data_IF_383274081804
#
_entry.id   IF_383274081804
#
_cell.length_a   1.000
_cell.length_b   1.000
_cell.length_c   1.000
_cell.angle_alpha   90.00
_cell.angle_beta   90.00
_cell.angle_gamma   90.00
#
_symmetry.space_group_name_H-M   'P 1'
#
loop_
_entity.id
_entity.type
_entity.pdbx_description
1 polymer ?
#
# COMPACT_ATOMS: atom_id res chain seq x y z
N UNK A 1 6.32 24.03 0.00
CA UNK A 1 7.08 24.33 0.17
C UNK A 1 8.16 23.48 -0.19
N UNK A 2 9.69 23.54 -1.19
CA UNK A 2 10.86 22.28 -1.66
C UNK A 2 11.94 21.63 0.03
N UNK A 3 12.72 21.37 -0.35
CA UNK A 3 13.06 20.71 0.85
C UNK A 3 14.40 21.95 1.04
N UNK A 4 14.76 23.06 -0.15
CA UNK A 4 15.89 23.91 -0.32
C UNK A 4 15.11 25.37 0.24
N UNK A 5 13.61 25.26 -0.16
CA UNK A 5 13.26 26.47 0.24
C UNK A 5 13.38 25.79 2.26
N UNK A 6 12.55 25.02 2.61
CA UNK A 6 12.37 24.79 3.95
C UNK A 6 13.81 25.19 4.95
N UNK A 7 15.07 25.10 4.16
CA UNK A 7 16.05 25.13 4.62
C UNK A 7 16.75 26.54 4.33
N UNK A 8 16.41 27.54 3.75
CA UNK A 8 16.39 28.91 3.24
C UNK A 8 15.74 29.34 4.30
N UNK A 9 14.43 29.46 4.53
CA UNK A 9 13.82 30.01 5.93
C UNK A 9 14.19 29.42 6.89
N UNK A 10 14.63 28.50 7.43
CA UNK A 10 15.17 28.26 8.57
C UNK A 10 16.25 29.18 8.64
N UNK A 11 17.36 28.96 7.96
CA UNK A 11 18.72 29.87 8.06
C UNK A 11 18.29 31.30 8.29
N UNK A 12 17.24 31.72 7.32
CA UNK A 12 16.82 32.95 7.51
C UNK A 12 16.33 33.27 8.94
N UNK A 13 15.30 32.31 9.24
CA UNK A 13 14.69 32.40 10.73
C UNK A 13 16.16 32.46 12.14
N UNK A 14 17.01 31.13 11.40
CA UNK A 14 17.93 31.51 12.96
C UNK A 14 19.10 32.72 12.81
N UNK A 15 19.52 33.26 11.10
CA UNK A 15 20.08 33.81 11.45
C UNK A 15 19.64 35.48 12.07
N UNK A 16 18.71 36.05 11.61
CA UNK A 16 17.51 36.75 12.16
C UNK A 16 17.69 36.50 13.65
N UNK A 17 17.51 35.79 14.71
CA UNK A 17 17.53 35.47 16.13
C UNK A 17 18.98 35.45 16.81
N UNK A 18 20.07 34.82 16.16
CA UNK A 18 21.42 34.70 16.77
C UNK A 18 22.42 36.17 16.28
N UNK A 19 22.02 36.36 15.38
CA UNK A 19 22.96 37.64 14.81
C UNK A 19 24.19 37.23 14.02
N UNK A 20 24.50 35.74 14.07
CA UNK A 20 25.60 34.86 13.49
C UNK A 20 24.84 34.71 11.64
N UNK A 21 26.40 34.34 11.05
CA UNK A 21 26.35 33.70 9.79
C UNK A 21 26.00 31.93 10.23
N UNK A 22 25.20 31.73 9.17
CA UNK A 22 24.96 30.31 8.83
C UNK A 22 25.27 29.80 7.41
N UNK A 23 25.96 28.77 7.41
CA UNK A 23 26.22 28.15 6.37
C UNK A 23 24.58 27.09 6.08
N UNK A 24 24.01 27.26 4.44
CA UNK A 24 22.85 26.43 4.28
C UNK A 24 23.39 24.70 4.84
N UNK A 25 24.63 24.25 4.45
CA UNK A 25 24.72 22.71 4.82
C UNK A 25 25.17 22.91 5.90
N UNK A 26 25.42 23.76 6.65
CA UNK A 26 25.09 23.67 8.43
C UNK A 26 23.66 23.22 9.00
N UNK A 27 22.82 24.27 7.90
CA UNK A 27 21.06 23.99 8.72
C UNK A 27 20.88 22.80 8.13
N UNK A 28 21.05 22.20 6.73
CA UNK A 28 21.18 21.16 6.66
C UNK A 28 21.31 19.90 7.88
N UNK A 29 22.56 19.96 8.24
CA UNK A 29 22.82 19.11 9.27
C UNK A 29 21.82 19.47 10.69
N UNK A 30 21.59 20.78 11.49
CA UNK A 30 20.66 21.02 12.32
C UNK A 30 19.25 20.32 12.18
N UNK A 31 18.66 20.31 10.98
CA UNK A 31 17.37 19.60 10.03
C UNK A 31 17.60 17.90 10.56
N UNK A 32 18.96 17.64 10.57
CA UNK A 32 18.78 16.31 10.80
C UNK A 32 18.93 15.70 12.38
N UNK A 33 19.81 16.80 13.05
CA UNK A 33 19.89 16.52 14.48
C UNK A 33 18.79 16.68 15.18
N UNK A 34 17.79 17.72 14.69
CA UNK A 34 16.40 17.92 15.69
C UNK A 34 15.46 16.80 15.66
N UNK A 35 15.75 15.57 14.82
CA UNK A 35 15.47 14.57 14.59
C UNK A 35 16.02 13.00 14.88
N UNK A 36 17.00 13.28 15.40
CA UNK A 36 18.41 12.64 16.30
C UNK A 36 19.01 12.04 15.57
N UNK A 37 18.97 12.44 13.73
CA UNK A 37 19.87 11.90 12.52
C UNK A 37 21.40 12.44 13.18
N UNK A 38 22.14 11.62 13.05
CA UNK A 38 23.88 11.87 12.74
C UNK A 38 24.42 12.70 11.57
N UNK A 39 23.64 12.97 10.56
CA UNK A 39 23.90 14.02 9.39
C UNK A 39 22.63 13.80 8.25
N UNK A 40 22.65 14.74 7.43
CA UNK A 40 21.58 15.26 6.64
C UNK A 40 21.46 14.01 5.84
N UNK A 41 22.95 13.69 5.48
CA UNK A 41 23.14 12.24 4.62
C UNK A 41 22.12 10.90 5.27
N UNK A 42 21.62 10.90 6.72
CA UNK A 42 20.96 9.37 6.82
C UNK A 42 19.22 9.94 6.67
N UNK A 43 18.70 10.93 6.14
CA UNK A 43 17.40 11.38 5.10
C UNK A 43 17.10 10.76 3.71
N UNK A 44 16.56 9.82 3.75
CA UNK A 44 16.34 9.02 2.78
C UNK A 44 17.03 7.35 2.68
N UNK A 45 17.29 7.30 4.05
CA UNK A 45 17.47 5.78 4.17
C UNK A 45 15.88 4.80 4.65
N UNK A 46 15.47 5.51 5.63
CA UNK A 46 14.21 5.19 6.04
C UNK A 46 13.35 6.11 6.66
N UNK A 47 14.02 7.43 6.72
CA UNK A 47 12.91 8.74 7.00
C UNK A 47 13.37 9.62 5.88
N UNK A 48 11.96 10.35 5.91
CA UNK A 48 11.98 11.71 5.04
C UNK A 48 11.45 12.41 5.82
N UNK A 49 12.02 14.24 5.50
CA UNK A 49 10.81 15.53 6.34
C UNK A 49 9.59 15.27 5.74
N UNK A 50 8.54 15.29 6.22
CA UNK A 50 7.18 15.93 5.81
C UNK A 50 6.46 16.96 6.73
N UNK A 51 5.73 17.44 6.56
CA UNK A 51 4.82 18.50 6.88
C UNK A 51 4.11 17.74 7.55
N UNK A 52 3.63 17.90 9.07
CA UNK A 52 2.63 16.71 10.00
C UNK A 52 1.77 16.96 10.02
N UNK A 53 0.49 16.04 9.75
CA UNK A 53 -1.15 16.36 10.04
C UNK A 53 -1.55 16.50 11.48
N UNK A 54 -2.63 16.82 11.53
CA UNK A 54 -3.29 16.38 12.74
C UNK A 54 -3.14 15.52 13.59
N UNK A 55 -3.50 14.10 13.15
CA UNK A 55 -2.95 13.05 13.52
C UNK A 55 -1.81 12.18 13.77
N UNK A 56 -0.82 12.88 13.13
CA UNK A 56 0.54 12.13 13.06
C UNK A 56 1.23 12.30 14.69
N UNK A 57 1.73 11.01 14.81
CA UNK A 57 2.58 10.99 16.50
C UNK A 57 3.92 12.10 15.63
N UNK A 58 3.93 12.92 16.33
CA UNK A 58 4.95 14.03 17.01
C UNK A 58 5.95 13.31 16.96
N UNK A 59 6.89 13.42 16.15
CA UNK A 59 8.75 13.37 16.65
C UNK A 59 9.03 14.89 16.66
N UNK A 60 9.03 15.36 18.55
CA UNK A 60 9.16 16.67 18.47
C UNK A 60 10.63 17.01 18.47
N UNK A 61 11.29 17.69 17.51
CA UNK A 61 12.47 18.69 17.76
C UNK A 61 13.16 18.28 18.85
N UNK A 62 14.36 17.58 19.15
CA UNK A 62 15.00 17.06 20.43
C UNK A 62 16.39 18.53 20.43
N UNK A 63 15.98 19.69 20.93
CA UNK A 63 16.63 20.60 20.97
C UNK A 63 18.52 20.13 21.55
N UNK A 64 18.13 19.20 22.83
CA UNK A 64 19.88 18.54 23.20
C UNK A 64 20.75 18.56 21.84
N UNK A 65 20.15 17.98 21.19
CA UNK A 65 20.52 17.02 19.69
C UNK A 65 21.25 18.26 18.53
N UNK A 66 20.32 19.46 18.60
CA UNK A 66 20.61 20.91 17.73
C UNK A 66 21.74 21.78 18.32
N UNK A 67 21.49 21.59 19.80
CA UNK A 67 22.46 22.43 20.25
C UNK A 67 23.92 21.82 20.24
N UNK A 68 24.08 20.46 20.18
CA UNK A 68 25.19 19.58 20.76
C UNK A 68 25.95 19.51 19.13
N UNK A 69 24.85 19.14 18.08
CA UNK A 69 25.66 19.59 16.69
C UNK A 69 25.66 21.02 16.32
N UNK A 70 25.25 21.78 16.51
CA UNK A 70 25.67 23.53 16.64
C UNK A 70 27.05 23.26 16.58
N UNK A 71 27.42 22.95 18.27
CA UNK A 71 28.65 22.89 19.00
C UNK A 71 29.94 22.68 17.78
N UNK A 72 29.12 21.50 17.41
CA UNK A 72 30.26 20.47 16.62
C UNK A 72 30.64 21.22 15.66
N UNK A 73 29.61 21.91 14.90
CA UNK A 73 30.07 22.95 13.92
C UNK A 73 30.62 23.78 13.63
N UNK A 74 30.99 24.43 14.63
CA UNK A 74 32.31 25.44 15.32
C UNK A 74 31.44 26.62 15.73
N UNK A 75 30.06 26.60 15.81
CA UNK A 75 29.79 28.02 17.09
C UNK A 75 29.59 27.25 18.31
N UNK A 76 29.92 28.98 18.86
CA UNK A 76 29.90 29.12 20.02
C UNK A 76 28.74 28.84 20.73
N UNK A 77 29.08 28.32 22.20
CA UNK A 77 27.75 27.97 23.16
C UNK A 77 26.52 28.60 23.12
N UNK A 78 26.74 30.14 23.29
CA UNK A 78 25.57 30.90 23.41
C UNK A 78 24.49 30.76 22.03
N UNK A 79 25.50 31.18 20.71
CA UNK A 79 24.83 31.42 19.49
C UNK A 79 23.88 29.73 19.48
N UNK A 80 25.06 28.72 20.07
CA UNK A 80 24.29 27.59 19.64
C UNK A 80 22.49 27.42 20.36
N UNK A 81 22.84 28.01 21.44
CA UNK A 81 21.04 28.01 22.34
C UNK A 81 20.82 28.62 22.13
N UNK A 82 20.85 30.06 21.24
CA UNK A 82 19.90 30.57 20.31
C UNK A 82 19.44 29.83 19.44
N UNK A 83 20.43 29.07 18.84
CA UNK A 83 19.68 28.77 17.37
C UNK A 83 18.53 27.46 17.55
N UNK A 84 19.07 27.02 18.71
CA UNK A 84 18.28 25.65 19.18
C UNK A 84 16.54 26.28 19.33
N UNK A 85 16.54 27.23 19.84
CA UNK A 85 15.60 27.77 20.41
C UNK A 85 14.91 28.22 19.30
N UNK A 86 15.45 28.40 18.50
CA UNK A 86 15.28 29.50 16.69
C UNK A 86 14.68 28.22 16.09
N UNK A 87 15.61 27.11 16.05
CA UNK A 87 14.84 26.01 15.15
C UNK A 87 14.04 25.20 15.43
N UNK A 88 14.06 24.92 16.88
CA UNK A 88 12.41 24.41 17.29
C UNK A 88 11.25 24.87 17.34
N UNK A 89 11.53 26.70 17.68
CA UNK A 89 10.32 27.26 17.23
C UNK A 89 9.46 27.38 15.42
N UNK A 90 10.73 27.18 15.09
CA UNK A 90 10.75 27.41 13.31
C UNK A 90 10.19 26.29 12.90
N UNK A 91 10.62 24.79 13.57
CA UNK A 91 9.45 23.47 12.87
C UNK A 91 8.02 23.11 14.05
N UNK A 92 7.93 23.57 14.88
CA UNK A 92 6.77 23.51 15.70
C UNK A 92 5.81 24.31 14.99
N UNK A 93 5.79 25.86 14.15
CA UNK A 93 5.44 26.74 14.08
C UNK A 93 4.93 25.85 12.23
N UNK A 94 5.54 25.62 12.07
CA UNK A 94 5.41 25.21 10.26
C UNK A 94 5.13 23.70 10.52
N UNK A 95 4.82 23.36 11.73
CA UNK A 95 4.24 21.26 11.61
C UNK A 95 5.13 20.38 11.17
N UNK A 96 6.72 20.79 10.78
CA UNK A 96 7.94 19.56 10.17
C UNK A 96 8.16 19.03 11.09
N UNK A 97 8.08 17.43 10.35
CA UNK A 97 8.45 16.47 11.28
C UNK A 97 9.37 15.23 10.56
N UNK A 98 9.58 14.69 10.75
CA UNK A 98 9.71 13.17 10.09
C UNK A 98 8.74 11.83 9.61
N UNK A 99 9.06 11.40 8.58
CA UNK A 99 7.77 10.42 8.41
C UNK A 99 8.98 9.15 8.14
N UNK A 100 8.71 8.08 8.51
CA UNK A 100 9.35 6.77 8.00
C UNK A 100 8.65 6.29 6.84
N UNK A 101 9.53 6.19 6.16
CA UNK A 101 8.97 5.58 4.81
C UNK A 101 8.26 3.83 4.49
N UNK A 102 8.56 3.49 5.16
CA UNK A 102 7.73 2.01 5.51
C UNK A 102 6.58 2.24 6.31
N UNK A 103 6.56 3.05 7.20
CA UNK A 103 5.12 3.14 7.70
C UNK A 103 4.14 4.30 6.63
N UNK A 104 5.19 4.93 6.20
CA UNK A 104 4.04 6.04 4.88
C UNK A 104 3.60 4.63 3.85
N UNK A 105 4.36 3.58 3.69
CA UNK A 105 3.77 2.78 2.21
C UNK A 105 2.59 2.11 3.34
N UNK A 106 2.57 1.22 4.40
CA UNK A 106 1.44 0.79 5.05
C UNK A 106 0.47 1.72 5.43
N UNK A 107 0.16 2.62 5.51
CA UNK A 107 -0.68 3.98 5.62
C UNK A 107 -1.12 4.27 4.43
N UNK A 108 -0.59 4.30 2.93
CA UNK A 108 -1.22 4.27 1.72
C UNK A 108 -1.48 3.12 1.07
N UNK A 109 -1.18 1.65 1.23
CA UNK A 109 -1.80 0.63 1.17
C UNK A 109 -3.18 0.55 1.62
N UNK A 110 -3.52 1.49 3.41
CA UNK A 110 -4.45 1.20 3.39
C UNK A 110 -4.73 0.11 5.01
N UNK A 111 -2.96 0.02 4.84
CA UNK A 111 -2.96 -1.15 5.92
C UNK A 111 -3.15 -0.41 7.83
N UNK A 112 -3.93 -0.33 8.04
CA UNK A 112 -4.61 0.32 9.49
C UNK A 112 -3.75 -0.75 10.23
N UNK A 113 -2.47 0.11 11.03
CA UNK A 113 -2.23 -0.60 12.36
C UNK A 113 -3.27 -0.76 13.72
N UNK A 114 -3.92 -1.65 13.20
CA UNK A 114 -4.19 -2.69 14.30
C UNK A 114 -5.41 -1.67 15.16
N UNK A 115 -6.33 -1.82 14.89
CA UNK A 115 -7.33 -1.21 15.57
C UNK A 115 -8.75 -2.39 15.91
N UNK A 116 -8.47 -3.01 16.56
CA UNK A 116 -9.26 -3.51 17.43
C UNK A 116 -10.19 -3.10 17.95
N UNK A 117 -11.38 -2.37 17.40
CA UNK A 117 -12.46 -1.63 17.59
C UNK A 117 -13.64 -1.84 16.59
N UNK A 118 -14.09 -2.50 16.61
CA UNK A 118 -15.38 -2.39 15.89
C UNK A 118 -16.14 -1.20 15.85
N UNK A 119 -16.13 -0.39 15.04
CA UNK A 119 -16.83 1.15 15.15
C UNK A 119 -17.76 0.65 13.84
N UNK A 120 -19.18 0.74 14.30
CA UNK A 120 -20.14 0.84 13.56
C UNK A 120 -20.28 1.52 12.52
N UNK A 121 -20.50 1.27 11.40
CA UNK A 121 -20.16 2.18 10.13
C UNK A 121 -21.05 3.44 10.23
N UNK A 122 -20.87 4.40 10.75
CA UNK A 122 -21.44 5.65 10.14
C UNK A 122 -21.35 5.92 8.79
N UNK A 123 -21.96 5.96 7.90
CA UNK A 123 -22.49 5.82 6.45
C UNK A 123 -21.51 7.69 6.25
N UNK A 124 -21.14 8.83 6.90
CA UNK A 124 -21.68 9.90 6.81
C UNK A 124 -19.77 10.40 7.02
N UNK A 125 -18.56 9.47 7.41
CA UNK A 125 -17.54 9.14 7.49
C UNK A 125 -16.83 8.60 5.95
N UNK A 126 -17.23 8.84 5.10
CA UNK A 126 -17.08 8.63 3.66
C UNK A 126 -15.53 9.33 4.03
N UNK A 127 -14.36 8.45 4.28
CA UNK A 127 -12.68 8.71 4.13
C UNK A 127 -12.38 9.35 2.35
N UNK A 128 -13.20 10.40 2.33
CA UNK A 128 -12.83 11.06 0.68
C UNK A 128 -11.03 11.09 0.87
N UNK A 129 -10.74 10.49 0.19
CA UNK A 129 -8.98 10.52 0.28
C UNK A 129 -8.91 12.24 -0.57
N UNK A 130 -9.45 13.13 -0.03
CA UNK A 130 -9.25 14.21 -0.23
C UNK A 130 -8.01 14.78 -0.86
N UNK A 131 -8.20 15.37 -2.20
CA UNK A 131 -7.19 15.42 -3.31
C UNK A 131 -6.12 16.87 -2.57
N UNK A 132 -5.71 16.18 -1.25
CA UNK A 132 -4.49 16.98 -0.38
C UNK A 132 -3.36 16.34 -1.16
N UNK A 133 -3.09 16.76 -2.33
CA UNK A 133 -1.47 16.85 -2.77
C UNK A 133 -0.28 16.38 -1.54
N UNK A 134 0.52 15.27 -1.66
CA UNK A 134 1.32 15.13 -0.64
C UNK A 134 2.18 16.39 -0.39
N UNK A 135 2.06 16.71 0.21
CA UNK A 135 3.35 17.98 0.95
C UNK A 135 4.84 18.38 -0.32
N UNK A 136 5.20 19.05 -0.76
CA UNK A 136 6.04 19.47 -1.77
C UNK A 136 7.40 18.71 -1.07
N UNK A 137 7.39 19.29 0.97
CA UNK A 137 8.62 18.37 1.48
C UNK A 137 8.64 17.22 1.37
N UNK A 138 7.98 16.39 1.36
CA UNK A 138 7.40 14.56 1.64
C UNK A 138 8.11 14.13 -0.01
N UNK A 139 7.82 14.91 -1.29
CA UNK A 139 7.88 14.14 -1.87
C UNK A 139 9.39 14.70 -2.58
N UNK A 140 9.61 15.65 -2.22
CA UNK A 140 11.25 15.84 -3.02
C UNK A 140 12.19 14.95 -1.78
N UNK A 141 11.55 14.82 -0.70
CA UNK A 141 12.56 13.81 0.09
C UNK A 141 12.60 12.41 -0.27
N UNK A 142 11.43 11.97 -0.94
CA UNK A 142 11.30 10.81 -1.34
C UNK A 142 12.04 10.59 -2.47
N UNK A 143 11.98 11.81 -3.49
CA UNK A 143 12.56 11.97 -4.77
C UNK A 143 13.92 11.81 -4.45
N UNK A 144 14.78 12.44 -3.72
CA UNK A 144 16.00 12.60 -3.07
C UNK A 144 16.74 10.75 -2.91
N UNK A 145 15.24 10.29 -2.10
CA UNK A 145 16.18 8.87 -1.45
C UNK A 145 16.08 7.96 -2.49
N UNK A 146 15.05 8.23 -4.21
CA UNK A 146 14.81 7.38 -5.14
C UNK A 146 16.02 7.38 -6.19
N UNK A 147 16.51 8.59 -5.93
CA UNK A 147 17.23 8.63 -7.05
C UNK A 147 19.27 8.18 -6.00
N UNK A 148 18.84 7.89 -4.80
CA UNK A 148 19.89 7.48 -4.68
C UNK A 148 20.06 5.78 -4.60
N UNK A 149 18.99 4.78 -5.03
CA UNK A 149 18.23 3.97 -5.34
C UNK A 149 17.88 3.39 -4.00
N UNK A 150 16.87 3.60 -3.05
CA UNK A 150 16.02 3.50 -2.24
C UNK A 150 14.85 2.62 -2.71
N UNK A 151 14.80 1.72 -2.59
CA UNK A 151 13.29 0.80 -3.04
C UNK A 151 12.51 1.10 -2.80
N UNK A 152 12.11 1.68 -1.06
CA UNK A 152 11.14 1.89 -0.90
C UNK A 152 10.75 3.24 -1.10
N UNK A 153 11.51 4.53 -1.03
CA UNK A 153 11.22 5.80 -1.63
C UNK A 153 10.83 5.36 -2.98
N UNK A 154 11.00 4.61 -3.84
CA UNK A 154 10.44 4.14 -5.35
C UNK A 154 8.78 4.25 -4.57
N UNK A 155 9.05 3.06 -4.00
CA UNK A 155 7.52 2.59 -4.25
C UNK A 155 6.25 3.42 -3.15
N UNK A 156 6.92 3.84 -2.32
CA UNK A 156 6.02 5.11 -1.69
C UNK A 156 5.80 6.37 -3.34
N UNK A 157 6.93 6.57 -4.02
CA UNK A 157 6.58 8.08 -4.86
C UNK A 157 5.40 6.92 -5.91
N UNK A 158 5.36 5.57 -5.86
CA UNK A 158 4.86 4.68 -7.21
C UNK A 158 3.24 5.08 -6.59
N UNK A 159 3.27 4.58 -4.73
CA UNK A 159 1.72 4.83 -4.60
C UNK A 159 1.10 5.94 -4.25
N UNK A 160 2.07 7.36 -4.11
CA UNK A 160 1.27 8.52 -3.91
C UNK A 160 0.95 8.89 -5.63
N UNK A 161 2.16 8.52 -6.83
CA UNK A 161 1.33 8.57 -8.20
C UNK A 161 0.43 7.82 -8.58
N UNK A 162 -0.17 6.46 -8.09
CA UNK A 162 -0.83 5.73 -8.10
C UNK A 162 -2.59 6.28 -8.96
N UNK A 163 -3.05 5.98 -10.06
CA UNK A 163 -4.11 6.06 -10.61
C UNK A 163 -5.39 6.13 -9.61
N UNK A 164 -6.36 6.93 -9.33
CA UNK A 164 -7.46 6.37 -8.51
C UNK A 164 -8.63 5.62 -9.50
N UNK A 165 -8.60 4.62 -8.46
CA UNK A 165 -9.54 3.23 -9.75
C UNK A 165 -10.99 3.73 -9.78
N UNK A 166 -11.35 4.96 -9.29
CA UNK A 166 -12.77 5.87 -9.83
C UNK A 166 -12.72 6.95 -10.37
N UNK A 167 -11.66 6.92 -11.20
CA UNK A 167 -11.41 8.07 -11.80
C UNK A 167 -11.27 7.72 -13.57
N UNK A 168 -12.97 7.22 -13.74
CA UNK A 168 -13.61 6.61 -15.34
C UNK A 168 -12.62 8.47 -15.83
N UNK A 169 -12.20 7.94 -17.23
CA UNK A 169 -11.60 8.86 -17.96
C UNK A 169 -13.32 9.65 -18.52
N UNK A 170 -13.81 11.14 -17.44
CA UNK A 170 -14.12 11.85 -18.54
C UNK A 170 -14.59 11.82 -20.08
N UNK A 171 -15.44 10.70 -20.36
CA UNK A 171 -15.75 10.53 -21.91
C UNK A 171 -15.30 11.57 -22.67
N UNK A 172 -14.45 12.43 -23.36
CA UNK A 172 -14.15 13.45 -23.83
C UNK A 172 -12.75 14.43 -23.41
N UNK A 173 -12.50 13.79 -22.68
CA UNK A 173 -10.80 14.42 -22.01
C UNK A 173 -9.78 14.26 -22.84
N UNK A 174 -9.81 13.33 -22.93
CA UNK A 174 -8.67 13.06 -24.16
C UNK A 174 -8.94 13.29 -25.55
N UNK A 175 -9.77 13.28 -25.87
CA UNK A 175 -10.28 14.22 -27.32
C UNK A 175 -10.02 15.95 -27.20
N UNK A 176 -10.18 16.66 -26.15
CA UNK A 176 -9.58 18.22 -25.68
C UNK A 176 -8.53 18.18 -25.74
N UNK A 177 -7.55 17.44 -24.84
CA UNK A 177 -6.23 16.84 -24.83
C UNK A 177 -5.28 16.83 -26.03
N UNK A 178 -5.57 16.24 -26.74
CA UNK A 178 -5.43 16.14 -28.19
C UNK A 178 -5.91 17.27 -29.20
N UNK A 179 -6.84 17.79 -29.23
CA UNK A 179 -7.45 19.33 -30.33
C UNK A 179 -6.58 20.44 -29.16
N UNK A 180 -5.84 20.39 -28.03
CA UNK A 180 -4.80 21.12 -27.75
C UNK A 180 -3.48 21.32 -28.46
N UNK A 181 -3.33 19.85 -28.51
CA UNK A 181 -1.35 19.46 -28.79
C UNK A 181 -2.11 19.67 -30.64
N UNK A 182 -3.02 19.92 -31.03
CA UNK A 182 -2.84 20.15 -32.45
C UNK A 182 -2.83 22.11 -32.66
N UNK A 183 -3.15 22.97 -31.38
CA UNK A 183 -2.79 24.30 -31.77
C UNK A 183 -4.32 24.86 -31.54
N UNK A 184 -5.45 24.05 -31.36
CA UNK A 184 -6.62 24.26 -30.39
C UNK A 184 -6.54 25.28 -29.82
N UNK A 185 -6.87 26.85 -29.29
CA UNK A 185 -6.79 27.16 -28.12
C UNK A 185 -7.84 27.08 -27.33
N UNK A 186 -8.30 26.01 -26.29
CA UNK A 186 -8.87 25.55 -25.39
C UNK A 186 -9.59 26.66 -24.47
N UNK A 187 -10.71 26.73 -23.68
CA UNK A 187 -11.37 28.33 -22.68
C UNK A 187 -12.06 26.92 -21.98
N UNK A 188 -12.06 27.43 -20.83
CA UNK A 188 -13.00 27.27 -19.83
C UNK A 188 -12.96 25.56 -19.42
N UNK A 189 -14.14 24.76 -19.12
CA UNK A 189 -14.32 23.43 -19.65
C UNK A 189 -13.38 22.69 -20.24
N UNK A 190 -13.37 23.30 -21.82
CA UNK A 190 -12.46 22.35 -22.30
C UNK A 190 -10.96 22.41 -22.05
N UNK A 191 -10.66 23.19 -21.51
CA UNK A 191 -8.78 23.89 -20.93
C UNK A 191 -9.15 22.82 -19.70
N UNK A 192 -9.80 23.02 -18.67
CA UNK A 192 -9.78 21.93 -17.62
C UNK A 192 -9.87 20.68 -17.77
N UNK A 193 -10.13 19.97 -18.36
CA UNK A 193 -10.57 18.74 -18.55
C UNK A 193 -8.90 18.12 -19.85
N UNK A 194 -8.70 19.19 -20.52
CA UNK A 194 -7.50 18.95 -21.07
C UNK A 194 -6.15 18.61 -20.19
N UNK A 195 -6.29 19.94 -18.95
CA UNK A 195 -5.47 19.86 -18.09
C UNK A 195 -5.09 19.07 -17.06
N UNK A 196 -6.41 18.47 -16.60
CA UNK A 196 -6.99 17.17 -15.59
C UNK A 196 -6.30 16.23 -16.64
N UNK A 197 -6.52 15.53 -17.51
CA UNK A 197 -6.17 14.60 -18.95
C UNK A 197 -4.61 14.60 -18.76
N UNK A 198 -4.08 15.84 -19.04
CA UNK A 198 -2.86 15.75 -18.86
C UNK A 198 -2.06 15.50 -17.48
N UNK A 199 -2.06 15.81 -16.68
CA UNK A 199 -1.97 15.98 -15.32
C UNK A 199 -1.64 13.88 -14.85
N UNK A 200 -3.17 13.44 -15.51
CA UNK A 200 -3.34 12.01 -15.40
C UNK A 200 -2.43 11.45 -15.75
N UNK A 201 -2.23 12.21 -16.94
CA UNK A 201 -0.86 11.14 -17.82
C UNK A 201 0.67 11.29 -17.44
N UNK A 202 0.78 12.29 -16.71
CA UNK A 202 1.92 12.59 -15.88
C UNK A 202 2.22 11.97 -15.08
N UNK A 203 1.09 11.51 -14.07
CA UNK A 203 0.56 10.95 -12.91
C UNK A 203 1.29 9.29 -13.03
N UNK A 204 0.46 8.99 -14.34
CA UNK A 204 0.78 7.47 -14.87
C UNK A 204 1.91 7.18 -15.09
N UNK A 205 2.90 8.22 -15.80
CA UNK A 205 4.00 8.16 -16.37
C UNK A 205 4.91 7.61 -15.26
N UNK A 206 5.25 8.70 -14.01
CA UNK A 206 5.57 8.86 -12.73
C UNK A 206 5.16 7.48 -11.82
N UNK A 207 4.16 6.64 -12.01
CA UNK A 207 3.70 5.55 -10.99
C UNK A 207 4.45 4.52 -11.98
N UNK A 208 4.31 4.32 -13.05
CA UNK A 208 4.98 2.92 -13.71
C UNK A 208 6.30 3.15 -13.71
N UNK A 209 7.04 4.56 -13.79
CA UNK A 209 8.82 5.13 -13.64
C UNK A 209 9.32 4.15 -12.42
N UNK A 210 8.39 4.71 -11.32
CA UNK A 210 8.80 4.10 -9.97
C UNK A 210 8.52 2.98 -9.25
N UNK A 211 7.64 2.54 -10.15
CA UNK A 211 6.91 0.88 -9.90
C UNK A 211 8.36 0.61 -10.59
N UNK A 212 8.20 0.31 -11.85
CA UNK A 212 9.17 -0.52 -12.28
C UNK A 212 10.95 -0.44 -11.68
N UNK A 213 11.00 0.70 -11.04
CA UNK A 213 12.54 1.12 -10.28
C UNK A 213 12.49 0.86 -9.22
N UNK A 214 11.47 0.23 -8.34
CA UNK A 214 11.31 -0.60 -6.81
C UNK A 214 11.57 -1.73 -6.96
N UNK A 215 10.32 -2.26 -8.68
CA UNK A 215 10.53 -3.49 -8.33
C UNK A 215 11.97 -4.10 -9.02
N UNK A 216 13.13 -2.99 -10.05
CA UNK A 216 14.13 -3.53 -10.33
C UNK A 216 15.26 -3.67 -9.27
N UNK A 217 14.97 -2.99 -8.23
CA UNK A 217 15.67 -2.79 -6.37
C UNK A 217 15.13 -3.86 -5.61
N UNK A 218 14.17 -5.03 -6.40
CA UNK A 218 13.82 -5.78 -5.61
C UNK A 218 12.41 -5.72 -4.19
N UNK A 219 11.84 -4.93 -4.56
CA UNK A 219 10.68 -4.43 -3.82
C UNK A 219 9.77 -5.61 -4.08
N UNK A 220 9.21 -6.61 -2.95
CA UNK A 220 7.90 -7.50 -3.55
C UNK A 220 7.13 -6.84 -3.85
N UNK A 221 6.20 -6.14 -2.89
CA UNK A 221 5.13 -5.32 -3.18
C UNK A 221 5.01 -4.66 -4.68
N UNK A 222 6.13 -4.15 -5.07
CA UNK A 222 6.03 -3.47 -6.27
C UNK A 222 6.12 -4.48 -7.35
N UNK A 223 7.03 -5.40 -7.49
CA UNK A 223 7.11 -6.18 -8.14
C UNK A 223 5.30 -7.54 -8.35
N UNK A 224 4.84 -7.60 -7.38
CA UNK A 224 3.24 -7.86 -7.39
C UNK A 224 2.61 -6.80 -7.93
N UNK A 225 2.45 -5.71 -7.43
CA UNK A 225 1.68 -4.78 -8.43
C UNK A 225 2.26 -4.38 -10.08
N UNK A 226 3.73 -5.00 -10.38
CA UNK A 226 3.88 -4.66 -11.45
C UNK A 226 3.11 -6.30 -12.20
N UNK A 227 3.09 -7.32 -11.63
CA UNK A 227 2.54 -8.44 -12.01
C UNK A 227 0.78 -8.04 -12.48
N UNK A 228 0.29 -7.59 -11.40
CA UNK A 228 -1.16 -7.27 -11.53
C UNK A 228 -1.50 -6.23 -12.26
N UNK A 229 -0.92 -5.02 -12.50
CA UNK A 229 -1.38 -4.12 -13.38
C UNK A 229 -0.84 -4.11 -14.94
N UNK A 230 0.33 -4.52 -14.91
CA UNK A 230 1.18 -4.46 -16.39
C UNK A 230 1.73 -5.91 -16.65
N UNK A 231 0.92 -7.21 -16.18
CA UNK A 231 1.34 -8.59 -16.59
C UNK A 231 2.45 -8.97 -16.03
N UNK A 232 3.41 -7.74 -15.65
CA UNK A 232 5.17 -8.10 -15.36
C UNK A 232 5.42 -9.59 -14.81
N UNK A 233 6.05 -10.54 -15.19
CA UNK A 233 6.21 -11.73 -14.69
C UNK A 233 7.60 -11.69 -13.63
N UNK A 234 8.21 -10.83 -13.38
CA UNK A 234 9.52 -10.75 -12.49
C UNK A 234 9.07 -11.24 -11.19
N UNK A 235 8.16 -11.01 -10.62
CA UNK A 235 7.44 -11.21 -9.17
C UNK A 235 7.78 -13.23 -9.09
N UNK A 236 7.07 -13.48 -10.04
CA UNK A 236 6.79 -14.86 -10.34
C UNK A 236 8.18 -15.72 -10.24
N UNK A 237 8.69 -15.06 -10.68
CA UNK A 237 10.51 -15.50 -11.42
C UNK A 237 11.40 -15.43 -10.20
N UNK A 238 11.00 -14.75 -9.06
CA UNK A 238 11.86 -14.89 -7.92
C UNK A 238 11.00 -16.48 -7.31
N UNK A 239 12.75 -16.61 -6.06
CA UNK A 239 12.00 -18.12 -5.63
C UNK A 239 11.17 -16.98 -4.21
N UNK A 240 10.05 -18.47 -3.88
CA UNK A 240 8.86 -18.19 -3.32
C UNK A 240 8.89 -17.08 -2.24
N UNK A 241 8.64 -15.91 -2.40
CA UNK A 241 8.83 -14.89 -0.85
C UNK A 241 7.49 -14.78 -0.42
N UNK A 242 7.58 -14.61 0.88
CA UNK A 242 6.21 -13.60 1.65
C UNK A 242 6.03 -12.79 1.30
N UNK A 243 4.97 -12.26 0.98
CA UNK A 243 4.26 -10.79 0.83
C UNK A 243 3.18 -10.91 1.54
N UNK A 244 2.66 -9.57 2.03
CA UNK A 244 2.00 -9.33 2.78
C UNK A 244 0.72 -8.54 1.76
N UNK A 245 0.12 -9.68 1.86
CA UNK A 245 -1.14 -9.69 0.27
C UNK A 245 -1.60 -11.02 0.54
N UNK A 246 -3.41 -11.04 0.65
CA UNK A 246 -4.06 -12.14 0.20
C UNK A 246 -3.50 -13.19 -0.96
N UNK A 247 -3.28 -14.11 -0.36
CA UNK A 247 -2.70 -15.20 -1.23
C UNK A 247 -3.68 -15.73 -2.44
N UNK A 248 -5.52 -15.40 -2.11
CA UNK A 248 -6.07 -15.73 -2.98
C UNK A 248 -6.04 -14.77 -4.47
N UNK A 249 -5.52 -13.44 -3.53
CA UNK A 249 -5.85 -12.25 -4.91
C UNK A 249 -4.28 -12.75 -5.52
N UNK A 250 -3.25 -13.12 -4.81
CA UNK A 250 -2.01 -13.40 -5.66
C UNK A 250 -2.06 -14.86 -7.01
N UNK A 251 -3.07 -15.86 -6.33
CA UNK A 251 -3.42 -17.15 -6.98
C UNK A 251 -4.47 -16.57 -8.19
N UNK A 252 -4.85 -15.26 -8.23
CA UNK A 252 -6.05 -14.79 -9.46
C UNK A 252 -5.27 -14.47 -10.14
N UNK A 253 -3.83 -13.19 -9.31
CA UNK A 253 -2.78 -12.82 -10.75
C UNK A 253 -1.97 -13.71 -11.65
N UNK A 254 -1.64 -14.71 -11.01
CA UNK A 254 -1.28 -15.66 -11.98
C UNK A 254 -2.07 -16.66 -12.55
N UNK A 255 -2.91 -16.75 -12.30
CA UNK A 255 -4.39 -17.42 -13.26
C UNK A 255 -4.62 -16.51 -14.52
N UNK A 256 -4.74 -15.55 -14.31
CA UNK A 256 -4.71 -14.38 -15.59
C UNK A 256 -3.41 -14.40 -16.46
N UNK A 257 -2.22 -14.68 -15.82
CA UNK A 257 -1.02 -15.02 -16.34
C UNK A 257 -0.60 -16.31 -17.23
N UNK A 258 -1.68 -16.79 -16.72
CA UNK A 258 -1.35 -18.22 -17.34
C UNK A 258 -0.12 -19.41 -16.79
N UNK A 259 -0.46 -19.19 -15.25
CA UNK A 259 0.95 -19.40 -14.30
C UNK A 259 0.23 -20.76 -13.76
N UNK A 260 0.18 -21.96 -13.84
CA UNK A 260 -0.85 -22.64 -12.87
C UNK A 260 0.22 -23.43 -11.63
N UNK A 261 1.21 -23.61 -11.94
CA UNK A 261 2.19 -23.71 -10.79
C UNK A 261 2.36 -23.30 -9.82
N UNK A 262 2.02 -21.86 -9.95
CA UNK A 262 1.98 -20.67 -8.97
C UNK A 262 0.54 -20.36 -8.72
N UNK A 263 -0.80 -20.43 -9.26
CA UNK A 263 -1.97 -20.48 -8.92
C UNK A 263 -1.54 -21.89 -7.95
N UNK A 264 -2.05 -22.97 -8.18
CA UNK A 264 -1.54 -24.16 -7.65
C UNK A 264 -1.07 -23.99 -5.75
N UNK A 265 0.02 -23.06 -5.91
CA UNK A 265 1.05 -22.88 -4.76
C UNK A 265 0.24 -21.94 -3.95
N UNK A 266 -0.31 -20.82 -4.68
CA UNK A 266 -0.70 -19.42 -4.11
C UNK A 266 -2.33 -19.95 -3.39
N UNK A 267 -3.09 -20.71 -4.35
CA UNK A 267 -3.99 -21.24 -3.69
C UNK A 267 -4.31 -22.27 -2.12
N UNK A 268 -2.75 -22.89 -2.56
CA UNK A 268 -2.40 -23.93 -1.33
C UNK A 268 -2.45 -23.13 -0.10
N UNK A 269 -1.74 -22.11 -0.36
CA UNK A 269 -1.42 -21.01 0.93
C UNK A 269 -2.91 -20.30 1.43
N UNK A 270 -3.85 -19.61 0.56
CA UNK A 270 -5.00 -19.18 0.90
C UNK A 270 -5.62 -20.35 1.65
N UNK A 271 -5.45 -21.88 1.06
CA UNK A 271 -6.72 -23.09 1.99
C UNK A 271 -6.60 -23.45 3.46
N UNK A 272 -4.47 -23.35 3.52
CA UNK A 272 -4.06 -23.10 4.65
C UNK A 272 -4.42 -22.25 5.19
N UNK A 273 -4.94 -21.18 4.62
CA UNK A 273 -5.62 -19.90 5.74
C UNK A 273 -6.63 -19.99 6.10
N UNK A 274 -7.81 -20.85 5.59
CA UNK A 274 -9.23 -21.02 5.91
C UNK A 274 -10.00 -20.87 4.75
N UNK A 275 -9.48 -20.42 3.10
CA UNK A 275 -10.30 -19.84 2.47
C UNK A 275 -10.56 -21.15 1.53
N UNK A 276 -12.42 -20.84 1.96
CA UNK A 276 -12.64 -22.33 1.01
C UNK A 276 -12.97 -22.23 -0.25
N UNK A 277 -12.85 -21.08 -0.93
CA UNK A 277 -13.11 -21.02 -2.43
C UNK A 277 -11.76 -21.56 -3.24
N UNK A 278 -10.64 -21.15 -2.20
CA UNK A 278 -9.30 -21.63 -2.58
C UNK A 278 -9.47 -23.28 -2.33
N UNK A 279 -10.55 -24.12 -1.56
CA UNK A 279 -10.31 -25.10 -1.38
C UNK A 279 -10.81 -25.95 -2.33
N UNK A 280 -12.11 -25.09 -2.95
CA UNK A 280 -13.04 -25.42 -3.36
C UNK A 280 -12.03 -25.36 -5.31
N UNK A 281 -11.43 -24.44 -5.33
CA UNK A 281 -10.88 -24.35 -6.99
C UNK A 281 -10.02 -25.51 -6.76
N UNK A 282 -8.77 -25.66 -5.83
CA UNK A 282 -7.82 -26.75 -5.43
C UNK A 282 -8.45 -28.28 -6.11
N UNK A 283 -9.55 -28.71 -5.59
CA UNK A 283 -10.33 -30.01 -5.77
C UNK A 283 -10.50 -30.29 -7.05
N UNK A 284 -11.41 -29.09 -7.90
CA UNK A 284 -11.58 -29.04 -8.75
C UNK A 284 -10.79 -29.23 -9.97
N UNK A 285 -9.98 -28.01 -10.18
CA UNK A 285 -8.72 -27.91 -11.27
C UNK A 285 -7.25 -28.81 -10.93
N UNK A 286 -7.02 -28.49 -9.40
CA UNK A 286 -5.63 -28.98 -9.65
C UNK A 286 -5.74 -30.13 -9.08
N UNK A 287 -5.99 -30.50 -8.22
CA UNK A 287 -5.69 -31.41 -7.00
C UNK A 287 -6.49 -32.67 -7.49
N UNK A 288 -7.33 -32.85 -8.76
CA UNK A 288 -8.33 -33.67 -9.39
C UNK A 288 -7.37 -35.21 -9.21
N UNK A 289 -6.46 -35.33 -9.64
CA UNK A 289 -5.77 -36.85 -9.62
C UNK A 289 -5.37 -37.27 -8.10
N UNK A 290 -5.22 -36.23 -7.24
CA UNK A 290 -4.59 -36.71 -5.69
C UNK A 290 -5.99 -37.14 -4.52
N UNK A 291 -6.99 -37.94 -4.81
CA UNK A 291 -7.71 -38.12 -4.05
C UNK A 291 -7.91 -38.09 -2.55
N UNK A 292 -6.84 -38.56 -1.87
CA UNK A 292 -6.25 -38.15 -0.60
C UNK A 292 -6.80 -36.54 -0.17
N UNK A 293 -6.04 -36.07 -1.12
CA UNK A 293 -5.63 -34.37 -1.00
C UNK A 293 -6.76 -33.63 -1.04
N UNK A 294 -7.72 -33.85 -2.20
CA UNK A 294 -9.15 -33.67 -2.32
C UNK A 294 -10.07 -33.76 -1.07
N UNK A 295 -9.89 -34.70 -0.74
CA UNK A 295 -10.64 -34.96 0.81
C UNK A 295 -10.33 -34.31 2.01
N UNK A 296 -8.67 -33.96 1.97
CA UNK A 296 -8.44 -33.09 3.02
C UNK A 296 -9.06 -31.59 2.56
N UNK A 297 -8.95 -31.14 2.00
CA UNK A 297 -9.57 -29.85 1.54
C UNK A 297 -11.40 -30.01 1.79
N UNK A 298 -12.25 -30.82 1.43
CA UNK A 298 -13.25 -30.86 1.78
C UNK A 298 -13.50 -31.42 3.64
N UNK A 299 -12.72 -31.82 4.15
CA UNK A 299 -12.76 -31.88 5.78
C UNK A 299 -12.58 -30.79 6.17
N UNK A 300 -11.48 -29.98 5.60
CA UNK A 300 -10.69 -28.97 6.21
C UNK A 300 -12.15 -27.64 5.98
N UNK A 301 -12.69 -27.61 4.76
CA UNK A 301 -13.76 -26.68 4.76
C UNK A 301 -14.72 -27.31 5.64
N UNK A 302 -15.18 -27.93 6.12
CA UNK A 302 -16.14 -28.56 7.09
C UNK A 302 -15.73 -27.91 8.75
N UNK A 303 -14.61 -28.24 8.72
CA UNK A 303 -13.85 -27.33 10.33
C UNK A 303 -13.78 -26.45 10.17
N UNK A 304 -13.71 -25.22 9.06
CA UNK A 304 -13.78 -23.79 9.14
C UNK A 304 -15.12 -23.64 8.76
N UNK A 305 -16.37 -24.05 8.36
CA UNK A 305 -17.18 -23.61 8.85
C UNK A 305 -18.52 -23.99 7.20
N UNK A 306 -17.96 -24.19 6.13
CA UNK A 306 -18.26 -24.72 5.43
C UNK A 306 -18.07 -26.07 4.51
N UNK A 307 -19.41 -26.95 4.11
CA UNK A 307 -19.40 -28.24 3.71
C UNK A 307 -19.51 -28.26 2.27
N UNK A 308 -17.82 -28.32 1.57
CA UNK A 308 -17.93 -28.36 0.37
C UNK A 308 -18.33 -29.19 -0.32
N UNK A 309 -19.31 -30.91 0.02
CA UNK A 309 -19.64 -31.28 -0.43
C UNK A 309 -21.32 -31.88 -0.47
N UNK A 310 -21.92 -30.52 0.24
CA UNK A 310 -23.31 -30.38 0.00
C UNK A 310 -23.61 -28.88 -0.98
N UNK A 311 -25.06 -29.09 -1.61
CA UNK A 311 -24.93 -27.81 -2.18
C UNK A 311 -25.83 -26.77 -1.63
N UNK A 312 -25.37 -26.02 -1.94
CA UNK A 312 -25.22 -24.42 -1.00
C UNK A 312 -26.04 -23.47 -2.42
N UNK A 313 -27.38 -24.02 -2.73
CA UNK A 313 -27.83 -22.86 -3.28
C UNK A 313 -29.05 -22.20 -2.91
N UNK A 314 -29.20 -20.93 -2.99
CA UNK A 314 -29.45 -19.66 -2.57
C UNK A 314 -30.96 -19.30 -3.80
N UNK A 315 -31.69 -18.50 -2.84
CA UNK A 315 -32.57 -17.63 -3.79
C UNK A 315 -31.89 -16.21 -4.31
N UNK A 316 -31.76 -15.60 -5.49
CA UNK A 316 -32.16 -14.15 -6.01
C UNK A 316 -32.74 -13.32 -7.08
N UNK A 317 -32.63 -12.25 -6.69
CA UNK A 317 -33.92 -11.18 -7.54
C UNK A 317 -32.95 -11.35 -8.81
N UNK A 318 -33.77 -10.60 -10.38
CA UNK A 318 -33.36 -10.59 -11.47
C UNK A 318 -32.18 -10.13 -11.49
N UNK A 319 -31.67 -8.81 -10.70
CA UNK A 319 -30.35 -7.59 -10.36
C UNK A 319 -29.93 -8.35 -9.46
N UNK A 320 -29.27 -9.67 -9.02
CA UNK A 320 -28.82 -10.14 -8.66
C UNK A 320 -28.75 -10.31 -6.95
N UNK A 321 -29.13 -9.55 -6.34
CA UNK A 321 -29.48 -9.28 -5.15
C UNK A 321 -30.27 -10.33 -4.43
N UNK A 322 -30.18 -10.47 -2.98
CA UNK A 322 -30.52 -11.53 -2.28
C UNK A 322 -31.97 -11.24 -2.38
N UNK A 323 -32.62 -12.65 -2.61
CA UNK A 323 -34.29 -12.51 -2.83
C UNK A 323 -35.38 -12.46 -1.40
N UNK A 324 -35.69 -11.24 -1.24
CA UNK A 324 -36.57 -11.17 -0.29
C UNK A 324 -38.62 -11.24 -0.31
N UNK A 325 -38.45 -12.08 0.78
CA UNK A 325 -39.78 -12.69 0.08
C UNK A 325 -41.21 -11.69 0.81
N UNK A 326 -40.36 -10.44 1.51
CA UNK A 326 -41.68 -9.59 1.28
C UNK A 326 -41.52 -8.43 0.33
N UNK A 327 -40.48 -8.27 -0.46
CA UNK A 327 -40.61 -7.64 -1.70
C UNK A 327 -41.84 -7.91 -2.94
N UNK A 328 -41.19 -9.39 -3.25
CA UNK A 328 -41.97 -10.23 -4.12
C UNK A 328 -40.84 -10.40 -5.44
N UNK A 329 -41.22 -11.39 -5.92
CA UNK A 329 -40.97 -11.32 -7.76
C UNK A 329 -40.15 -12.38 -8.12
N UNK A 330 -40.16 -12.78 -9.34
CA UNK A 330 -39.65 -13.42 -9.51
C UNK A 330 -38.18 -14.46 -9.16
N UNK A 331 -38.18 -15.32 -8.36
CA UNK A 331 -36.87 -15.52 -7.49
C UNK A 331 -35.89 -16.64 -8.77
N UNK A 332 -34.73 -16.63 -8.70
CA UNK A 332 -33.55 -17.42 -9.35
C UNK A 332 -32.64 -17.80 -8.34
N UNK A 333 -32.44 -18.94 -8.82
CA UNK A 333 -31.61 -20.02 -8.20
C UNK A 333 -30.20 -19.42 -8.38
N UNK A 334 -28.87 -19.53 -7.39
CA UNK A 334 -28.30 -19.08 -7.17
C UNK A 334 -27.08 -20.00 -5.97
N UNK A 335 -25.54 -19.75 -6.54
CA UNK A 335 -25.00 -20.59 -5.75
C UNK A 335 -24.28 -21.84 -6.48
N UNK A 336 -23.46 -22.97 -5.68
CA UNK A 336 -22.85 -23.73 -6.19
C UNK A 336 -23.13 -25.14 -6.51
N UNK A 337 -23.43 -26.48 -6.70
CA UNK A 337 -23.46 -27.66 -6.62
C UNK A 337 -22.30 -28.05 -5.11
N UNK A 338 -22.67 -29.45 -4.57
CA UNK A 338 -21.69 -29.79 -3.48
C UNK A 338 -20.30 -30.80 -4.69
N UNK A 339 -19.45 -30.87 -4.34
CA UNK A 339 -17.98 -31.42 -5.07
C UNK A 339 -18.51 -32.88 -5.05
N UNK A 340 -18.49 -33.50 -5.75
CA UNK A 340 -18.81 -35.19 -5.90
C UNK A 340 -17.32 -36.03 -6.01
N UNK A 341 -16.84 -36.15 -4.88
CA UNK A 341 -15.60 -36.85 -4.69
C UNK A 341 -15.73 -38.87 -4.73
N UNK A 342 -14.88 -39.66 -5.12
CA UNK A 342 -14.87 -40.59 -5.63
C UNK A 342 -14.69 -41.29 -4.00
N UNK A 343 -15.24 -42.16 -2.93
CA UNK A 343 -15.04 -42.55 -1.47
C UNK A 343 -13.01 -43.29 -1.41
N UNK A 344 -12.44 -42.44 -0.34
CA UNK A 344 -11.49 -43.13 -0.01
C UNK A 344 -11.66 -44.60 0.73
N UNK A 345 -10.91 -45.53 0.73
CA UNK A 345 -10.79 -46.48 1.42
C UNK A 345 -10.58 -45.93 2.98
N UNK A 346 -10.57 -47.26 3.59
CA UNK A 346 -10.48 -46.57 5.43
C UNK A 346 -9.62 -45.61 6.13
N UNK A 347 -8.01 -46.37 5.29
CA UNK A 347 -6.84 -45.54 5.83
C UNK A 347 -6.94 -44.51 5.35
N UNK A 348 -6.63 -44.18 4.10
CA UNK A 348 -6.93 -42.79 3.17
C UNK A 348 -7.64 -41.82 4.12
N UNK A 349 -8.69 -41.78 4.09
CA UNK A 349 -9.68 -41.68 4.89
C UNK A 349 -9.17 -41.12 6.30
N UNK A 350 -8.72 -41.90 6.88
CA UNK A 350 -8.02 -41.57 8.10
C UNK A 350 -6.97 -40.40 8.36
N UNK A 351 -5.93 -41.02 7.19
CA UNK A 351 -5.04 -40.20 6.56
C UNK A 351 -5.43 -38.47 6.42
N UNK A 352 -6.33 -38.56 5.69
CA UNK A 352 -6.92 -36.87 5.01
C UNK A 352 -7.90 -36.18 6.16
N UNK A 353 -8.38 -36.95 7.17
CA UNK A 353 -9.19 -36.45 8.02
C UNK A 353 -7.83 -35.76 9.14
N UNK A 354 -6.82 -36.76 9.56
CA UNK A 354 -5.67 -36.04 10.17
C UNK A 354 -4.74 -34.98 9.79
N UNK A 355 -4.71 -35.10 8.65
CA UNK A 355 -4.05 -33.93 7.77
C UNK A 355 -5.62 -32.56 8.18
N UNK A 356 -6.30 -32.44 7.27
CA UNK A 356 -7.12 -31.96 7.69
C UNK A 356 -7.28 -31.06 9.50
N UNK A 357 -7.34 -31.63 9.66
CA UNK A 357 -7.31 -31.41 11.48
C UNK A 357 -5.81 -30.15 12.07
N UNK A 358 -5.14 -30.97 11.67
CA UNK A 358 -3.98 -30.23 11.69
C UNK A 358 -3.54 -29.09 11.12
N UNK A 359 -4.15 -28.75 9.55
CA UNK A 359 -4.41 -27.90 9.46
C UNK A 359 -5.41 -26.98 9.79
N UNK A 360 -6.02 -27.28 10.04
CA UNK A 360 -7.31 -26.68 11.10
C UNK A 360 -6.95 -25.76 12.59
N UNK A 361 -6.14 -26.96 13.54
CA UNK A 361 -5.04 -26.57 14.49
C UNK A 361 -4.50 -25.42 14.11
N UNK A 362 -3.71 -25.09 12.84
CA UNK A 362 -2.88 -24.38 12.57
C UNK A 362 -3.37 -22.73 12.69
N UNK A 363 -4.69 -23.02 12.01
CA UNK A 363 -5.25 -21.50 11.35
C UNK A 363 -6.03 -21.25 12.68
N UNK A 364 -6.10 -22.36 13.83
CA UNK A 364 -6.51 -21.63 15.02
C UNK A 364 -5.56 -21.01 15.98
N UNK A 365 -4.14 -21.34 15.47
CA UNK A 365 -2.94 -20.96 16.06
C UNK A 365 -2.57 -19.26 15.31
N UNK A 366 -3.15 -19.03 14.59
CA UNK A 366 -2.27 -18.02 13.47
C UNK A 366 -3.93 -17.19 14.00
N UNK A 367 -4.63 -17.30 13.95
CA UNK A 367 -5.99 -16.39 14.79
C UNK A 367 -6.16 -15.76 16.19
N UNK A 368 -5.09 -16.21 17.14
CA UNK A 368 -5.00 -16.01 17.80
C UNK A 368 -3.06 -14.95 18.59
#
# INVERSE_FOLDING_TARGET
>A
MTIKELAYSAQQHVQARTGASFKRAHIYELLAASFGLNSYAAFGVNTVLAELRQNDRQALPQGAFINRRCIELGYRPDTATLATSALESFLSERQIGIASISSLISRLRGESPNQDDELEYDEDELFEPTDEAFGPILVDGLDAAASKGNALAHYALALIYAPDDEDDPDAGSSYWYEQGQQGRVLTGVEKEWAEAYASRLAHAEKYAHHLREAGRLGHQDALLDLAERFDDPSFFEQPRHDVDADPAAVAAIAERMGRPADVRHWLTLAAESGDTEAMLQLIEEYDHGDLQRCWTWAYLSRLVGTDLTQDAHYAINEDGSDYDDDVGGPAYVAGRDGVDLEPLDPAQDATARLAAQKLFEQIEQNAR
#
